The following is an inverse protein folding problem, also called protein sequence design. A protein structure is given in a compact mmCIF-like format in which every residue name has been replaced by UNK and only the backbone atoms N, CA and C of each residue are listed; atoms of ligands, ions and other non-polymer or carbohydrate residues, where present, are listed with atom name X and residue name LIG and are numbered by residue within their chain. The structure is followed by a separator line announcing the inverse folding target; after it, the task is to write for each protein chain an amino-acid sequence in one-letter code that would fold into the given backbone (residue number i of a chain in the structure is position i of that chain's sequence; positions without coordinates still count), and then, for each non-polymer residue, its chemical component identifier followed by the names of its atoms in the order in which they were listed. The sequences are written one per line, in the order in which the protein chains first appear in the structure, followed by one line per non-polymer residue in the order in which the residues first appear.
data_IF_089777252025
#
_entry.id   IF_089777252025
#
_cell.length_a   1.000
_cell.length_b   1.000
_cell.length_c   1.000
_cell.angle_alpha   90.00
_cell.angle_beta   90.00
_cell.angle_gamma   90.00
#
_symmetry.space_group_name_H-M   'P 1'
#
loop_
_entity.id
_entity.type
_entity.pdbx_description
1 polymer ?
#
# COMPACT_ATOMS: atom_id res chain seq x y z
N UNK A 1 6.05 -20.62 -6.91
CA UNK A 1 5.39 -19.28 -6.43
C UNK A 1 5.37 -19.89 -5.17
N UNK A 2 6.07 -19.62 -3.71
CA UNK A 2 6.16 -19.83 -2.77
C UNK A 2 5.76 -18.43 -1.89
N UNK A 3 4.49 -18.98 -1.39
CA UNK A 3 3.57 -18.08 -0.56
C UNK A 3 4.28 -17.91 0.78
N UNK A 4 4.67 -16.65 0.85
CA UNK A 4 5.10 -16.62 3.06
C UNK A 4 4.25 -16.72 3.64
N UNK A 5 4.29 -17.75 4.77
CA UNK A 5 3.39 -17.42 5.95
C UNK A 5 3.70 -16.76 6.98
N UNK A 6 3.45 -15.79 7.17
CA UNK A 6 3.49 -14.82 8.28
C UNK A 6 2.38 -15.48 9.34
N UNK A 7 3.40 -16.25 10.81
CA UNK A 7 3.28 -16.77 12.04
C UNK A 7 3.41 -15.35 12.98
N UNK A 8 2.32 -15.10 13.36
CA UNK A 8 2.12 -14.06 14.74
C UNK A 8 1.97 -15.12 15.42
N UNK A 9 3.37 -14.88 16.72
CA UNK A 9 3.83 -15.35 18.14
C UNK A 9 2.90 -14.92 18.84
N UNK A 10 2.00 -15.40 19.78
CA UNK A 10 1.09 -14.49 20.60
C UNK A 10 1.65 -15.66 22.00
N UNK A 11 2.80 -14.68 22.58
CA UNK A 11 2.48 -15.73 24.01
C UNK A 11 1.00 -15.22 25.23
N UNK A 12 0.80 -16.11 25.10
CA UNK A 12 -0.26 -16.25 26.15
C UNK A 12 0.09 -16.95 27.57
N UNK A 13 1.18 -16.24 28.37
CA UNK A 13 1.57 -16.61 29.61
C UNK A 13 0.26 -16.46 30.67
N UNK A 14 -0.31 -18.14 30.56
CA UNK A 14 -1.12 -17.92 32.30
C UNK A 14 -0.48 -17.90 33.17
N UNK A 15 -0.46 -16.90 34.34
CA UNK A 15 -0.28 -16.55 35.65
C UNK A 15 -1.34 -17.17 36.29
N UNK A 16 -1.90 -18.46 37.00
CA UNK A 16 -2.89 -18.54 37.79
C UNK A 16 -2.45 -18.52 39.34
N UNK A 17 -3.34 -17.40 39.96
CA UNK A 17 -3.73 -16.90 41.33
C UNK A 17 -4.48 -16.17 41.73
N UNK A 18 -6.04 -16.55 41.89
CA UNK A 18 -5.94 -17.56 43.38
C UNK A 18 -7.03 -15.95 44.07
N UNK A 19 -8.00 -16.84 44.36
CA UNK A 19 -9.28 -15.99 45.37
C UNK A 19 -9.52 -14.95 45.52
N UNK A 20 -11.12 -15.26 45.66
CA UNK A 20 -11.97 -14.67 46.25
C UNK A 20 -12.70 -13.24 46.22
N UNK A 21 -14.13 -13.75 46.29
CA UNK A 21 -15.05 -12.93 46.83
C UNK A 21 -16.06 -11.91 45.97
N UNK A 22 -17.09 -12.58 45.71
CA UNK A 22 -18.53 -12.20 46.33
C UNK A 22 -19.57 -10.98 45.85
N UNK A 23 -21.01 -10.80 44.91
CA UNK A 23 -21.57 -10.51 44.61
C UNK A 23 -21.96 -9.02 44.21
N UNK A 24 -22.17 -8.32 43.79
CA UNK A 24 -24.63 -8.58 43.60
C UNK A 24 -24.69 -7.97 42.26
N UNK A 25 -25.96 -8.54 41.61
CA UNK A 25 -26.51 -7.74 40.30
C UNK A 25 -27.21 -6.71 40.90
N UNK A 26 -27.94 -5.52 40.28
CA UNK A 26 -28.95 -5.28 39.63
C UNK A 26 -29.08 -4.60 38.26
N UNK A 27 -30.16 -5.24 37.64
CA UNK A 27 -31.20 -4.25 36.90
C UNK A 27 -31.38 -3.40 36.02
N UNK A 28 -31.77 -3.40 34.94
CA UNK A 28 -32.10 -2.16 33.92
C UNK A 28 -33.49 -1.86 34.72
N UNK A 29 -33.98 -0.41 34.12
CA UNK A 29 -34.49 -0.56 33.33
C UNK A 29 -34.94 0.33 32.28
N UNK A 30 -35.97 0.06 30.59
CA UNK A 30 -35.88 0.38 29.85
C UNK A 30 -37.24 2.20 29.96
N UNK A 31 -37.32 2.54 28.65
CA UNK A 31 -38.37 3.50 28.49
C UNK A 31 -38.14 5.07 28.09
N UNK A 32 -37.99 5.60 27.26
CA UNK A 32 -39.34 5.41 25.91
C UNK A 32 -39.31 6.95 25.69
N UNK A 33 -40.20 7.40 24.34
CA UNK A 33 -40.43 7.91 23.77
C UNK A 33 -40.19 9.12 22.87
N UNK A 34 -40.64 8.61 21.38
CA UNK A 34 -40.81 9.79 20.74
C UNK A 34 -42.05 10.92 20.93
N UNK A 35 -42.32 11.54 20.07
CA UNK A 35 -43.32 11.90 19.08
C UNK A 35 -42.78 12.49 17.77
N UNK A 36 -43.53 12.12 16.57
CA UNK A 36 -43.62 12.75 15.57
C UNK A 36 -44.13 14.55 16.22
N UNK A 37 -44.08 15.46 14.78
CA UNK A 37 -45.49 16.24 14.51
C UNK A 37 -44.78 17.08 13.16
N UNK A 38 -46.01 16.53 11.78
CA UNK A 38 -46.29 17.16 10.43
C UNK A 38 -46.45 18.35 10.38
N UNK A 39 -46.69 18.82 9.66
CA UNK A 39 -47.12 20.07 8.91
C UNK A 39 -46.68 20.95 7.87
N UNK A 40 -46.28 20.24 6.72
CA UNK A 40 -47.56 21.02 5.64
C UNK A 40 -47.42 22.26 5.31
N UNK A 41 -47.39 22.64 4.03
CA UNK A 41 -48.05 23.30 2.86
C UNK A 41 -46.92 24.91 2.93
N UNK A 42 -46.64 24.88 1.54
CA UNK A 42 -47.46 26.02 0.42
C UNK A 42 -47.10 27.36 0.08
N UNK A 43 -46.72 27.49 -1.31
CA UNK A 43 -47.00 27.98 -1.91
C UNK A 43 -46.78 29.62 -2.13
N UNK A 44 -46.28 30.12 -3.30
CA UNK A 44 -46.29 31.68 -3.98
C UNK A 44 -45.17 32.22 -4.45
N UNK A 45 -45.20 31.92 -5.92
CA UNK A 45 -44.38 32.34 -6.78
C UNK A 45 -44.03 33.89 -6.76
N UNK A 46 -43.06 34.07 -8.37
CA UNK A 46 -43.14 35.16 -9.05
C UNK A 46 -42.52 36.72 -8.49
N UNK A 47 -41.64 37.42 -8.80
CA UNK A 47 -41.41 37.77 -10.57
C UNK A 47 -39.86 38.90 -10.61
N UNK A 48 -39.33 38.89 -11.07
CA UNK A 48 -38.79 39.65 -12.08
C UNK A 48 -37.61 40.35 -11.65
N UNK A 49 -36.86 40.57 -12.77
CA UNK A 49 -35.95 41.84 -13.20
C UNK A 49 -35.06 42.42 -12.84
N UNK A 50 -33.88 43.21 -13.09
CA UNK A 50 -32.93 43.74 -13.99
C UNK A 50 -31.52 44.24 -13.59
N UNK A 51 -30.73 44.05 -14.32
CA UNK A 51 -29.36 44.84 -14.57
C UNK A 51 -29.09 46.06 -13.91
N UNK A 52 -27.49 45.44 -13.36
CA UNK A 52 -26.46 45.77 -14.16
C UNK A 52 -25.41 45.74 -13.88
N UNK A 53 -24.07 44.84 -14.55
CA UNK A 53 -23.05 45.61 -14.98
C UNK A 53 -21.92 46.07 -14.56
N UNK A 54 -21.09 45.04 -14.10
CA UNK A 54 -19.31 45.59 -14.30
C UNK A 54 -18.81 45.15 -13.21
N UNK A 55 -17.59 45.12 -12.36
CA UNK A 55 -16.53 44.74 -13.52
C UNK A 55 -15.27 43.74 -12.74
N UNK A 56 -14.60 43.23 -13.25
CA UNK A 56 -13.03 42.86 -13.36
C UNK A 56 -13.16 41.31 -11.77
N UNK A 57 -12.59 40.52 -12.32
CA UNK A 57 -11.15 39.97 -12.80
C UNK A 57 -10.52 39.55 -11.63
N UNK A 58 -10.61 38.30 -11.48
CA UNK A 58 -9.51 37.38 -11.31
C UNK A 58 -9.92 35.92 -11.24
N UNK A 59 -9.89 35.39 -11.97
CA UNK A 59 -10.19 34.00 -12.18
C UNK A 59 -9.01 33.30 -12.28
N UNK A 60 -8.66 32.75 -11.31
CA UNK A 60 -7.37 32.16 -10.74
C UNK A 60 -7.55 30.53 -11.76
N UNK A 61 -6.57 30.54 -12.41
CA UNK A 61 -6.20 29.17 -13.48
C UNK A 61 -5.83 27.95 -12.98
N UNK A 62 -6.64 27.35 -12.27
CA UNK A 62 -7.12 26.19 -11.47
C UNK A 62 -7.94 24.98 -12.16
N UNK A 63 -8.45 25.73 -13.62
CA UNK A 63 -8.78 25.03 -14.54
C UNK A 63 -8.19 24.03 -15.55
N UNK A 64 -6.69 24.37 -15.50
CA UNK A 64 -5.61 23.61 -16.66
C UNK A 64 -4.65 22.60 -15.78
N UNK A 65 -5.00 22.69 -14.45
CA UNK A 65 -4.06 21.50 -13.79
C UNK A 65 -5.23 19.96 -13.55
N UNK A 66 -6.36 20.41 -13.10
CA UNK A 66 -7.31 19.56 -13.10
C UNK A 66 -7.66 18.71 -14.45
N UNK A 67 -7.79 18.71 -15.75
CA UNK A 67 -7.56 18.15 -17.23
C UNK A 67 -6.39 17.77 -17.57
N UNK A 68 -5.00 17.63 -16.82
CA UNK A 68 -4.09 17.34 -16.94
C UNK A 68 -4.02 16.13 -16.62
N UNK A 69 -4.45 15.95 -15.14
CA UNK A 69 -4.31 14.70 -14.19
C UNK A 69 -5.64 13.64 -14.97
N UNK A 70 -5.57 12.59 -14.71
CA UNK A 70 -6.97 11.48 -14.99
C UNK A 70 -7.94 11.84 -13.36
N UNK A 71 -8.72 11.56 -13.96
CA UNK A 71 -9.67 11.51 -12.97
C UNK A 71 -9.52 10.13 -12.04
N UNK A 72 -10.45 10.10 -10.53
CA UNK A 72 -10.70 8.73 -10.03
C UNK A 72 -11.24 7.53 -11.43
N UNK A 73 -11.95 8.24 -11.78
CA UNK A 73 -13.14 7.13 -12.70
C UNK A 73 -11.87 6.60 -14.00
N UNK A 74 -10.97 7.05 -14.33
CA UNK A 74 -10.36 7.39 -15.47
C UNK A 74 -9.06 6.24 -15.32
N UNK A 75 -8.47 5.79 -13.81
CA UNK A 75 -7.85 5.18 -13.32
C UNK A 75 -8.29 4.09 -13.32
N UNK A 76 -9.68 3.40 -13.03
CA UNK A 76 -9.91 1.66 -13.05
C UNK A 76 -9.77 1.39 -11.78
N UNK A 77 -10.47 0.56 -11.43
CA UNK A 77 -10.61 -0.04 -9.80
C UNK A 77 -9.27 0.18 -9.21
N UNK A 78 -8.88 0.62 -7.98
CA UNK A 78 -7.66 0.30 -7.11
C UNK A 78 -7.32 -1.03 -6.87
N UNK A 79 -6.24 -1.76 -6.73
CA UNK A 79 -5.98 -2.69 -6.12
C UNK A 79 -5.27 -2.12 -5.10
N UNK A 80 -5.13 -3.00 -3.76
CA UNK A 80 -4.61 -3.07 -2.83
C UNK A 80 -3.23 -3.89 -3.22
N UNK A 81 -2.32 -2.63 -2.60
CA UNK A 81 -0.97 -2.80 -2.77
C UNK A 81 -0.20 -2.95 -0.72
N UNK A 82 0.61 -3.68 -1.30
CA UNK A 82 1.67 -4.47 0.28
C UNK A 82 0.32 -5.38 0.72
N UNK A 83 0.69 -5.34 2.29
CA UNK A 83 0.02 -6.26 3.32
C UNK A 83 -0.11 -5.35 4.14
N UNK A 84 -0.65 -5.82 5.28
CA UNK A 84 -1.28 -5.27 6.53
C UNK A 84 -0.26 -5.44 7.34
N UNK A 85 0.51 -4.83 7.97
CA UNK A 85 1.63 -5.24 9.01
C UNK A 85 2.75 -4.60 8.37
N UNK A 86 2.68 -4.63 7.23
CA UNK A 86 4.30 -4.11 6.96
C UNK A 86 5.09 -2.92 7.38
N UNK A 87 6.49 -3.54 7.43
CA UNK A 87 7.40 -2.63 8.40
C UNK A 87 8.48 -2.07 7.15
N UNK A 88 8.67 -0.99 6.59
CA UNK A 88 9.23 -0.49 6.14
C UNK A 88 10.93 -1.03 5.98
N UNK A 89 11.56 -1.30 4.82
CA UNK A 89 12.79 -2.04 4.99
C UNK A 89 13.81 -1.07 4.78
N UNK A 90 14.57 -0.28 5.14
CA UNK A 90 15.79 0.62 4.64
C UNK A 90 16.76 -0.15 3.85
N UNK A 91 17.34 0.58 2.78
CA UNK A 91 19.04 0.06 2.45
C UNK A 91 20.06 -0.15 3.26
N UNK A 92 19.63 0.60 4.78
CA UNK A 92 20.87 0.13 5.76
C UNK A 92 20.66 -1.02 6.38
N UNK A 93 20.03 -1.71 5.74
CA UNK A 93 19.38 -3.27 6.51
C UNK A 93 19.92 -4.34 5.53
N UNK A 94 20.17 -3.76 4.35
CA UNK A 94 21.02 -4.71 2.70
C UNK A 94 21.96 -4.90 2.50
N UNK A 95 22.58 -6.08 1.92
CA UNK A 95 23.75 -5.87 1.40
C UNK A 95 23.78 -5.48 0.32
N UNK A 96 25.20 -4.20 -0.58
CA UNK A 96 25.21 -4.33 -1.51
C UNK A 96 25.12 -5.10 -2.07
N UNK A 97 24.05 -4.91 -3.86
CA UNK A 97 23.84 -6.02 -4.61
C UNK A 97 22.87 -5.34 -5.62
N UNK A 98 22.01 -6.44 -6.56
CA UNK A 98 21.55 -6.35 -7.39
C UNK A 98 20.62 -7.58 -6.97
N UNK A 99 19.56 -7.19 -6.62
CA UNK A 99 18.61 -8.60 -6.42
C UNK A 99 16.80 -8.35 -7.71
N UNK A 100 16.23 -9.28 -7.90
CA UNK A 100 14.93 -9.30 -8.31
C UNK A 100 13.86 -9.33 -7.03
N UNK A 101 13.17 -7.87 -7.75
CA UNK A 101 12.13 -8.03 -6.21
C UNK A 101 10.95 -7.52 -6.85
N UNK A 102 9.64 -7.86 -6.43
CA UNK A 102 8.17 -7.95 -6.96
C UNK A 102 8.02 -6.72 -6.46
N UNK A 103 7.21 -5.92 -7.56
CA UNK A 103 6.19 -4.99 -7.02
C UNK A 103 5.15 -4.68 -7.49
N UNK A 104 3.97 -4.30 -6.22
CA UNK A 104 2.57 -4.30 -6.07
C UNK A 104 2.46 -3.19 -7.16
N UNK A 105 1.29 -2.50 -7.26
CA UNK A 105 0.83 -1.92 -8.09
C UNK A 105 -0.42 -1.22 -7.87
N UNK A 106 -1.34 -0.56 -7.52
CA UNK A 106 -2.67 -0.30 -7.34
C UNK A 106 -3.35 -0.07 -8.46
N UNK A 107 -2.84 -0.42 -9.70
CA UNK A 107 -3.54 -0.20 -11.09
C UNK A 107 -2.93 -1.29 -11.79
N UNK A 108 -4.08 -2.35 -12.36
CA UNK A 108 -3.78 -3.14 -13.75
C UNK A 108 -3.00 -3.19 -14.55
N UNK A 109 -3.71 -1.67 -15.20
CA UNK A 109 -3.01 -1.09 -16.25
C UNK A 109 -1.42 -0.80 -16.38
N UNK A 110 -0.97 -0.39 -15.21
CA UNK A 110 0.68 0.04 -14.94
C UNK A 110 1.36 -1.52 -14.55
N UNK A 111 1.88 -2.54 -15.53
CA UNK A 111 2.13 -3.35 -15.42
C UNK A 111 3.67 -3.70 -15.54
N UNK A 112 4.53 -4.24 -14.84
CA UNK A 112 5.57 -4.21 -14.11
C UNK A 112 6.09 -5.73 -14.04
N UNK A 113 6.73 -6.14 -15.39
CA UNK A 113 6.92 -7.51 -15.79
C UNK A 113 8.07 -8.34 -14.88
N UNK A 114 8.89 -7.47 -15.04
CA UNK A 114 10.14 -7.56 -13.98
C UNK A 114 10.84 -6.09 -13.12
N UNK A 115 11.80 -6.69 -12.45
CA UNK A 115 12.07 -5.13 -11.57
C UNK A 115 13.40 -5.61 -11.12
N UNK A 116 14.52 -5.29 -11.10
CA UNK A 116 15.55 -5.16 -10.71
C UNK A 116 16.09 -4.08 -9.90
N UNK A 117 16.06 -4.46 -8.17
CA UNK A 117 16.72 -3.71 -7.01
C UNK A 117 18.49 -3.89 -7.20
N UNK A 118 18.51 -2.67 -7.34
CA UNK A 118 20.58 -2.07 -7.09
C UNK A 118 20.36 -1.04 -5.64
N UNK A 119 21.15 -1.83 -4.77
CA UNK A 119 21.16 -1.58 -3.38
C UNK A 119 22.62 -1.64 -3.53
N UNK A 120 22.99 0.25 -3.41
CA UNK A 120 24.54 0.32 -3.55
C UNK A 120 25.18 1.65 -2.19
N UNK A 121 25.69 1.78 -1.25
CA UNK A 121 26.29 2.86 -0.73
C UNK A 121 25.12 2.92 0.20
N UNK A 122 24.06 2.22 0.70
CA UNK A 122 22.83 2.82 1.43
C UNK A 122 21.92 3.43 0.61
N UNK A 123 22.38 3.30 -0.67
CA UNK A 123 20.53 3.78 -1.09
C UNK A 123 20.31 2.78 -2.11
N UNK A 124 18.86 3.02 -2.47
CA UNK A 124 18.51 1.46 -3.13
C UNK A 124 17.84 2.77 -4.88
N UNK A 125 17.62 1.86 -5.98
CA UNK A 125 17.18 2.25 -7.34
C UNK A 125 16.63 1.08 -7.44
N UNK A 126 15.47 1.15 -8.31
CA UNK A 126 15.19 -0.19 -9.06
C UNK A 126 14.75 0.25 -10.59
N UNK A 127 15.09 -0.96 -11.61
CA UNK A 127 14.48 -0.48 -12.63
C UNK A 127 13.56 -1.97 -13.08
N UNK A 128 12.65 -0.84 -13.66
CA UNK A 128 11.24 -1.67 -13.67
C UNK A 128 11.10 -1.92 -15.56
N UNK A 129 10.85 -3.11 -15.89
CA UNK A 129 10.43 -3.30 -16.62
C UNK A 129 9.26 -3.52 -17.11
N UNK A 130 8.48 -2.90 -18.07
CA UNK A 130 7.02 -2.04 -18.10
C UNK A 130 6.66 -3.27 -19.07
N UNK A 131 5.16 -3.77 -18.83
CA UNK A 131 4.55 -4.54 -19.79
C UNK A 131 4.24 -4.39 -20.54
N UNK A 132 4.39 -2.86 -21.49
CA UNK A 132 3.80 -2.39 -22.59
C UNK A 132 4.67 -0.81 -22.20
N UNK A 133 4.27 0.07 -23.58
CA UNK A 133 4.69 1.09 -24.05
C UNK A 133 4.39 2.42 -24.08
N UNK A 134 3.01 2.45 -23.27
CA UNK A 134 2.11 3.14 -23.18
C UNK A 134 2.56 4.34 -22.61
N UNK A 135 3.47 4.56 -21.53
CA UNK A 135 3.56 5.75 -20.70
C UNK A 135 5.16 6.06 -20.97
N UNK A 136 5.67 7.37 -20.99
CA UNK A 136 6.65 7.90 -21.81
C UNK A 136 7.54 8.65 -20.61
N UNK A 137 6.98 9.05 -19.40
CA UNK A 137 7.26 9.25 -18.08
C UNK A 137 6.87 9.08 -16.77
N UNK A 138 7.30 9.17 -15.81
CA UNK A 138 7.04 9.03 -14.61
C UNK A 138 7.17 10.13 -13.54
N UNK A 139 6.97 10.48 -12.69
CA UNK A 139 7.43 11.38 -11.78
C UNK A 139 6.45 10.40 -10.26
N UNK A 140 7.90 10.62 -9.17
CA UNK A 140 7.67 9.99 -7.74
C UNK A 140 6.85 11.06 -6.96
N UNK A 141 6.10 10.90 -6.76
CA UNK A 141 4.33 12.06 -6.55
C UNK A 141 3.53 11.75 -7.17
N UNK A 142 2.81 12.51 -6.94
CA UNK A 142 0.93 13.01 -7.25
C UNK A 142 1.64 13.67 -8.98
N UNK A 143 0.26 13.24 -9.92
CA UNK A 143 -0.04 14.14 -11.19
C UNK A 143 -0.36 15.45 -10.84
N UNK A 144 -0.69 16.13 -9.58
CA UNK A 144 -1.06 17.37 -9.46
C UNK A 144 0.61 18.02 -9.24
N UNK A 145 1.50 17.43 -8.26
CA UNK A 145 2.51 17.60 -8.33
C UNK A 145 3.45 17.77 -9.39
N UNK A 146 3.37 16.69 -10.48
CA UNK A 146 4.01 16.23 -11.63
C UNK A 146 3.90 17.31 -12.58
N UNK A 147 2.48 18.40 -12.34
CA UNK A 147 2.07 19.23 -13.32
C UNK A 147 3.19 20.33 -13.70
N UNK A 148 2.97 20.36 -12.22
CA UNK A 148 4.20 21.59 -11.82
C UNK A 148 5.34 21.55 -11.48
N UNK A 149 5.94 20.24 -11.92
CA UNK A 149 7.46 19.88 -11.32
C UNK A 149 8.20 20.25 -12.88
N UNK A 150 9.72 20.39 -12.63
CA UNK A 150 10.63 20.77 -13.44
C UNK A 150 10.55 19.21 -14.38
N UNK A 151 11.11 19.01 -15.70
CA UNK A 151 11.55 18.11 -16.72
C UNK A 151 12.76 17.56 -15.84
N UNK A 152 13.48 17.74 -14.98
CA UNK A 152 14.89 17.45 -14.42
C UNK A 152 14.34 16.41 -13.18
N UNK A 153 12.84 16.41 -12.79
CA UNK A 153 12.69 15.84 -11.72
C UNK A 153 11.73 14.70 -12.51
N UNK A 154 11.61 14.32 -13.75
CA UNK A 154 11.04 13.26 -14.55
C UNK A 154 12.06 12.50 -14.58
N UNK A 155 11.40 11.03 -14.73
CA UNK A 155 11.87 9.94 -14.94
C UNK A 155 11.75 9.31 -16.23
N UNK A 156 12.27 9.66 -17.48
CA UNK A 156 11.70 9.41 -18.46
C UNK A 156 12.25 7.92 -19.17
N UNK A 157 11.36 7.03 -20.11
CA UNK A 157 11.81 5.87 -19.82
C UNK A 157 13.06 5.25 -20.97
N UNK A 158 13.99 4.20 -20.63
CA UNK A 158 14.09 3.54 -21.55
C UNK A 158 14.27 2.69 -22.80
N UNK A 159 14.63 2.90 -23.68
CA UNK A 159 13.96 1.65 -24.58
C UNK A 159 15.25 0.18 -24.63
N UNK A 160 14.73 -0.49 -24.22
CA UNK A 160 16.41 -1.55 -24.45
C UNK A 160 16.14 -2.34 -25.82
N UNK A 161 16.66 -3.19 -26.02
CA UNK A 161 17.27 -4.04 -27.19
C UNK A 161 15.94 -4.38 -28.04
N UNK A 162 15.30 -5.04 -26.85
CA UNK A 162 14.18 -5.81 -27.09
C UNK A 162 12.61 -5.18 -27.56
N UNK A 163 13.06 -3.68 -27.19
CA UNK A 163 11.89 -2.15 -27.52
C UNK A 163 10.91 -2.33 -26.25
N UNK A 164 11.19 -3.21 -24.90
CA UNK A 164 10.36 -2.70 -24.32
C UNK A 164 11.18 -1.52 -23.48
N UNK A 165 10.15 -0.81 -22.25
CA UNK A 165 10.58 0.13 -21.67
C UNK A 165 11.10 -0.27 -20.39
N UNK A 166 11.60 0.45 -19.73
CA UNK A 166 12.10 0.33 -18.40
C UNK A 166 12.53 1.81 -18.09
N UNK A 167 11.99 1.55 -16.70
CA UNK A 167 11.83 2.96 -15.52
C UNK A 167 12.46 2.87 -14.52
N UNK A 168 13.89 3.54 -14.09
CA UNK A 168 14.73 3.06 -12.97
C UNK A 168 14.57 4.25 -11.77
N UNK A 169 13.63 3.99 -10.84
CA UNK A 169 13.12 5.11 -10.05
C UNK A 169 13.96 4.67 -8.62
N UNK A 170 13.97 6.04 -8.11
CA UNK A 170 14.81 5.97 -6.42
C UNK A 170 13.73 4.88 -5.65
N UNK A 171 14.19 4.01 -4.60
CA UNK A 171 13.19 3.31 -3.57
C UNK A 171 14.18 4.28 -2.29
N UNK A 172 13.06 4.75 -1.77
CA UNK A 172 13.14 5.05 -0.16
C UNK A 172 13.21 3.95 0.49
N UNK A 173 12.92 2.61 0.88
CA UNK A 173 12.56 1.81 1.14
C UNK A 173 11.17 0.82 0.75
N UNK A 174 12.23 -0.40 1.25
CA UNK A 174 10.99 -2.02 0.65
C UNK A 174 9.86 -1.77 1.60
N UNK A 175 9.38 -2.48 1.43
CA UNK A 175 7.42 -2.70 2.21
C UNK A 175 6.60 -1.25 2.80
N UNK A 176 7.36 -0.09 1.44
CA UNK A 176 6.70 1.28 2.00
C UNK A 176 5.92 1.64 0.99
N UNK A 177 4.72 1.98 0.88
CA UNK A 177 3.91 2.83 0.16
C UNK A 177 4.45 4.21 -0.96
N UNK A 178 4.70 3.98 -1.84
CA UNK A 178 5.09 5.30 -2.89
C UNK A 178 4.44 5.52 -4.21
N UNK A 179 4.00 6.76 -4.08
CA UNK A 179 2.98 7.81 -4.82
C UNK A 179 3.97 8.02 -5.93
N UNK A 180 3.39 7.20 -7.13
CA UNK A 180 4.26 7.05 -8.48
C UNK A 180 3.54 8.13 -9.63
N UNK A 181 3.40 8.41 -10.50
CA UNK A 181 2.60 9.13 -11.41
C UNK A 181 3.26 8.99 -12.61
N UNK A 182 2.39 8.12 -13.79
CA UNK A 182 2.63 8.06 -14.84
C UNK A 182 2.25 8.72 -16.26
N UNK A 183 2.83 9.25 -17.02
CA UNK A 183 2.13 10.27 -18.14
C UNK A 183 1.96 9.14 -19.35
N UNK A 184 0.95 8.93 -19.66
CA UNK A 184 -0.01 8.29 -20.78
C UNK A 184 0.46 9.09 -22.07
N UNK A 185 1.45 8.39 -22.88
CA UNK A 185 1.42 8.69 -24.31
C UNK A 185 -0.14 8.65 -25.15
N UNK A 186 -0.79 8.21 -25.14
CA UNK A 186 -1.85 8.29 -25.88
C UNK A 186 -2.79 9.24 -25.49
N UNK A 187 -3.39 9.46 -23.92
CA UNK A 187 -4.47 10.16 -23.04
C UNK A 187 -3.48 11.02 -22.79
N UNK A 188 -2.28 12.10 -23.07
CA UNK A 188 -1.36 13.02 -22.89
C UNK A 188 -2.25 13.31 -21.29
N UNK A 189 -2.32 12.43 -20.06
CA UNK A 189 -2.70 12.89 -19.06
C UNK A 189 -1.48 12.16 -17.87
N UNK A 190 -1.32 12.38 -16.93
CA UNK A 190 -1.24 11.98 -15.81
C UNK A 190 -1.81 10.76 -14.99
N UNK A 191 -1.72 9.86 -14.64
CA UNK A 191 -2.43 8.73 -13.89
C UNK A 191 -1.67 8.33 -12.79
N UNK A 192 -2.12 9.08 -11.57
CA UNK A 192 -1.69 8.36 -10.30
C UNK A 192 -1.58 6.61 -9.78
N UNK A 193 -0.94 6.40 -9.41
CA UNK A 193 -0.38 5.23 -8.91
C UNK A 193 0.59 4.81 -7.72
N UNK A 194 0.32 3.74 -6.83
CA UNK A 194 0.75 3.77 -5.82
C UNK A 194 1.76 2.20 -5.99
N UNK A 195 2.91 2.35 -5.36
CA UNK A 195 4.13 1.30 -5.64
C UNK A 195 4.68 0.88 -4.17
N UNK A 196 4.35 -0.45 -4.48
CA UNK A 196 4.84 -0.63 -3.05
C UNK A 196 6.03 -2.00 -3.51
N UNK A 197 7.22 -1.72 -3.32
CA UNK A 197 8.64 -2.84 -3.43
C UNK A 197 8.93 -3.80 -2.27
N UNK A 198 8.36 -5.22 -2.82
CA UNK A 198 8.04 -6.07 -1.68
C UNK A 198 9.53 -6.57 -1.07
N UNK A 199 9.34 -6.38 0.08
CA UNK A 199 11.01 -6.88 0.85
C UNK A 199 10.30 -8.60 0.83
N UNK A 200 9.46 -8.90 1.07
CA UNK A 200 9.70 -10.82 1.25
C UNK A 200 9.51 -11.34 -0.02
N UNK A 201 10.25 -10.68 -0.84
CA UNK A 201 10.35 -11.05 -2.14
C UNK A 201 12.13 -11.19 -2.54
N UNK A 202 12.64 -10.48 -1.86
CA UNK A 202 14.30 -10.33 -1.57
C UNK A 202 15.01 -11.91 -1.27
N UNK A 203 15.83 -12.43 -1.22
CA UNK A 203 16.08 -13.47 -1.28
C UNK A 203 17.23 -13.50 0.42
N UNK A 204 17.07 -14.50 1.15
CA UNK A 204 17.59 -13.78 2.44
C UNK A 204 19.20 -13.40 2.78
N UNK A 205 19.82 -14.22 2.20
CA UNK A 205 21.06 -13.27 1.87
C UNK A 205 21.60 -12.00 1.25
N UNK A 206 20.35 -11.08 0.86
CA UNK A 206 20.63 -10.11 0.49
C UNK A 206 20.10 -9.13 1.98
N UNK A 207 19.72 -9.58 2.95
CA UNK A 207 19.84 -8.90 4.19
C UNK A 207 21.46 -8.45 5.26
N UNK A 208 21.73 -7.90 5.65
CA UNK A 208 22.72 -7.71 6.65
C UNK A 208 22.33 -8.83 8.28
N UNK A 209 21.47 -8.87 8.10
CA UNK A 209 21.21 -9.66 9.21
C UNK A 209 20.17 -10.57 8.81
N UNK A 210 20.30 -11.50 9.59
CA UNK A 210 19.11 -12.97 9.38
C UNK A 210 17.61 -12.97 9.61
N UNK A 211 16.68 -12.26 8.53
CA UNK A 211 15.32 -12.19 9.10
C UNK A 211 14.84 -13.74 9.45
N UNK A 212 15.69 -14.97 9.11
CA UNK A 212 14.82 -16.09 9.68
C UNK A 212 14.57 -15.90 11.10
N UNK A 213 13.15 -16.18 11.51
CA UNK A 213 12.72 -16.32 12.90
C UNK A 213 13.34 -17.71 13.22
N UNK A 214 14.45 -17.71 14.30
CA UNK A 214 14.80 -18.87 15.13
C UNK A 214 14.12 -18.78 16.46
N UNK A 215 14.09 -20.32 16.97
CA UNK A 215 13.96 -19.61 18.38
C UNK A 215 14.90 -19.53 19.39
N UNK A 216 16.35 -19.09 19.06
CA UNK A 216 16.95 -18.32 19.80
C UNK A 216 16.80 -16.44 19.58
N UNK A 217 15.82 -16.61 18.46
CA UNK A 217 15.54 -15.59 18.03
C UNK A 217 14.53 -14.51 18.78
N UNK A 218 13.67 -15.81 19.34
CA UNK A 218 12.42 -15.42 19.83
C UNK A 218 12.22 -15.55 21.40
N UNK A 219 13.82 -16.33 21.98
CA UNK A 219 13.69 -16.65 22.99
C UNK A 219 13.25 -17.76 23.70
N UNK A 220 13.12 -18.97 22.98
CA UNK A 220 12.46 -20.53 22.88
C UNK A 220 13.09 -20.98 23.17
N UNK A 221 12.84 -21.90 24.42
CA UNK A 221 13.27 -23.23 24.87
C UNK A 221 13.42 -24.31 23.76
N UNK A 222 14.20 -25.49 24.22
CA UNK A 222 13.53 -26.52 23.37
C UNK A 222 12.45 -27.07 24.57
N UNK A 223 11.28 -27.37 23.46
CA UNK A 223 9.86 -27.86 24.01
C UNK A 223 8.62 -27.68 23.40
N UNK A 224 7.43 -27.64 23.93
CA UNK A 224 6.59 -28.00 22.81
C UNK A 224 5.64 -26.54 23.16
N UNK A 225 5.20 -25.67 22.17
CA UNK A 225 4.38 -24.72 22.21
C UNK A 225 3.06 -24.59 20.88
N UNK A 226 2.42 -23.81 21.46
CA UNK A 226 0.68 -23.37 20.81
C UNK A 226 1.13 -22.44 20.11
N UNK A 227 0.95 -22.39 18.76
CA UNK A 227 1.33 -20.84 17.98
C UNK A 227 -0.33 -21.00 17.34
N UNK A 228 -0.50 -19.66 17.48
CA UNK A 228 -1.88 -19.19 16.19
C UNK A 228 -1.01 -18.93 14.97
N UNK A 229 -1.74 -19.64 14.20
CA UNK A 229 -1.41 -19.51 12.63
C UNK A 229 -2.45 -19.06 11.98
N UNK A 230 -2.09 -17.77 10.80
CA UNK A 230 -3.17 -17.43 9.93
C UNK A 230 -2.16 -16.74 8.79
N UNK A 231 -3.47 -17.43 7.61
CA UNK A 231 -2.41 -17.48 6.50
C UNK A 231 -3.59 -16.45 5.46
N UNK A 232 -2.78 -15.15 4.83
CA UNK A 232 -3.40 -14.37 4.39
C UNK A 232 -3.39 -15.11 2.76
N UNK A 233 -4.21 -14.80 1.81
CA UNK A 233 -3.49 -14.62 0.51
C UNK A 233 -4.35 -16.05 -0.14
N UNK A 234 -3.64 -16.43 -1.17
CA UNK A 234 -4.39 -17.51 -2.32
C UNK A 234 -5.20 -17.95 -2.37
N UNK A 235 -5.81 -19.43 -3.62
CA UNK A 235 -7.15 -19.27 -4.20
C UNK A 235 -8.06 -19.55 -3.12
N UNK A 236 -8.35 -19.39 -1.47
CA UNK A 236 -8.60 -20.23 -0.69
C UNK A 236 -9.50 -21.85 -0.86
N UNK A 237 -8.20 -21.96 -1.31
CA UNK A 237 -8.85 -23.98 -1.30
C UNK A 237 -7.12 -25.04 -0.39
N UNK A 238 -6.87 -23.67 0.85
CA UNK A 238 -5.71 -23.99 1.86
C UNK A 238 -6.29 -23.56 2.63
N UNK A 239 -6.08 -24.06 3.72
CA UNK A 239 -6.89 -23.50 5.34
C UNK A 239 -5.65 -24.18 6.20
N UNK A 240 -5.07 -23.25 6.83
CA UNK A 240 -4.32 -23.55 7.99
C UNK A 240 -5.30 -23.87 9.62
N UNK A 241 -5.19 -25.17 10.15
CA UNK A 241 -5.38 -25.38 11.23
C UNK A 241 -4.45 -24.56 12.56
N UNK A 242 -5.39 -23.72 13.42
CA UNK A 242 -5.32 -22.67 14.43
C UNK A 242 -5.87 -22.90 15.62
N UNK A 243 -5.41 -23.23 16.33
CA UNK A 243 -3.63 -23.02 16.95
C UNK A 243 -2.67 -24.87 16.48
N UNK A 244 -1.99 -24.04 16.01
CA UNK A 244 -0.99 -25.47 15.39
C UNK A 244 0.28 -25.70 17.12
N UNK A 245 0.23 -26.92 16.92
CA UNK A 245 1.86 -26.92 17.49
C UNK A 245 3.17 -26.89 16.95
N UNK A 246 4.06 -26.46 17.56
CA UNK A 246 5.36 -26.24 17.53
C UNK A 246 6.19 -26.48 18.34
N UNK A 247 6.98 -27.11 17.73
CA UNK A 247 7.83 -28.31 18.86
C UNK A 247 9.28 -27.85 18.31
N UNK A 248 10.00 -27.40 19.47
CA UNK A 248 11.32 -27.28 18.98
C UNK A 248 12.84 -27.99 19.81
N UNK A 249 13.63 -28.36 19.03
CA UNK A 249 13.87 -29.87 19.41
C UNK A 249 15.82 -28.89 19.07
N UNK A 250 16.59 -29.21 20.04
CA UNK A 250 17.97 -28.72 19.20
C UNK A 250 18.29 -27.22 18.80
N UNK A 251 17.15 -26.18 19.23
CA UNK A 251 17.48 -24.60 18.94
C UNK A 251 16.61 -24.94 17.61
N UNK A 252 15.95 -25.59 16.78
CA UNK A 252 15.13 -25.76 15.76
C UNK A 252 14.04 -26.09 15.80
#
# INVERSE_FOLDING_TARGET
KIYGVMAAVCLSGMLAAGCGGKKQAETLPAQGGAPVVTGETADGAQEKTVDQKADQSEGQDESSADSAVAAAEETGAEKQVGTKGMVPVPASELKDGVYPVNVDSSSSMFQIEECELTVKNGEMTADMKMGGTGYLKLYIGTGAEAVNASEEDMIPYEEASDGSHHFTVPVEALDQEIDCSAFSKKKEKWYDRVLVFRADSLPDDAYLESRQVTAESLGLADGSYTVEVSMEGGSGKVTVESPAKLEIKDGE
#
